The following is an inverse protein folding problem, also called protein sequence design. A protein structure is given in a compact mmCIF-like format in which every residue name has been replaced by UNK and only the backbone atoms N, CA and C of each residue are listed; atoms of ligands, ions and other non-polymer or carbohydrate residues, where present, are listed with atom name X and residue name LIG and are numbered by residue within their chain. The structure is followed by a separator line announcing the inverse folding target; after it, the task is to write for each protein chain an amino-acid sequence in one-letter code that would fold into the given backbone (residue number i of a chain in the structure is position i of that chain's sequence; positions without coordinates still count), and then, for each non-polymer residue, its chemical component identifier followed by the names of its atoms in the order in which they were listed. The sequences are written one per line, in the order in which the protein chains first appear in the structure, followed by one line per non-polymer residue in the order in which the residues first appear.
data_IF_106448411609
#
_entry.id   IF_106448411609
#
_cell.length_a   1.000
_cell.length_b   1.000
_cell.length_c   1.000
_cell.angle_alpha   90.00
_cell.angle_beta   90.00
_cell.angle_gamma   90.00
#
_symmetry.space_group_name_H-M   'P 1'
#
loop_
_entity.id
_entity.type
_entity.pdbx_description
1 polymer ?
#
# COMPACT_ATOMS: atom_id res chain seq x y z
N UNK A 1 -22.26 -25.54 6.33
CA UNK A 1 -21.05 -25.32 6.20
C UNK A 1 -21.58 -23.36 6.42
N UNK A 2 -22.02 -22.80 8.02
CA UNK A 2 -22.31 -21.75 8.19
C UNK A 2 -21.16 -21.15 7.74
N UNK A 3 -21.00 -20.29 7.11
CA UNK A 3 -20.32 -18.79 6.55
C UNK A 3 -20.34 -17.78 7.43
N UNK A 4 -19.70 -18.01 8.44
CA UNK A 4 -19.88 -17.10 9.49
C UNK A 4 -18.75 -15.95 8.95
N UNK A 5 -18.31 -15.19 7.70
CA UNK A 5 -18.20 -14.01 7.43
C UNK A 5 -18.05 -13.30 8.60
N UNK A 6 -16.24 -12.62 9.05
CA UNK A 6 -16.58 -11.69 9.62
C UNK A 6 -17.43 -10.31 9.00
N UNK A 7 -17.68 -9.61 10.11
CA UNK A 7 -18.87 -8.59 9.62
C UNK A 7 -18.38 -7.29 10.59
N UNK A 8 -17.92 -6.52 9.58
CA UNK A 8 -17.42 -5.35 10.54
C UNK A 8 -17.60 -4.48 11.66
N UNK A 9 -17.54 -4.59 12.86
CA UNK A 9 -18.26 -4.29 14.34
C UNK A 9 -18.70 -3.15 13.89
N UNK A 10 -17.67 -2.15 13.36
CA UNK A 10 -18.10 -0.47 13.33
C UNK A 10 -17.97 0.31 11.85
N UNK A 11 -18.65 0.95 11.45
CA UNK A 11 -18.13 1.52 9.90
C UNK A 11 -16.71 2.69 10.04
N UNK A 12 -16.92 2.75 11.57
CA UNK A 12 -15.32 3.86 12.09
C UNK A 12 -14.12 2.99 11.38
N UNK A 13 -14.79 1.62 12.04
CA UNK A 13 -13.83 0.30 12.07
C UNK A 13 -13.06 0.45 10.45
N UNK A 14 -14.27 0.04 9.43
CA UNK A 14 -14.12 -0.25 8.09
C UNK A 14 -13.48 1.05 7.49
N UNK A 15 -14.45 1.88 7.76
CA UNK A 15 -13.11 3.43 7.21
C UNK A 15 -11.66 3.14 7.33
N UNK A 16 -11.63 3.20 8.53
CA UNK A 16 -10.12 3.31 9.06
C UNK A 16 -9.32 2.65 8.64
N UNK A 17 -9.66 1.25 8.40
CA UNK A 17 -9.36 0.19 7.53
C UNK A 17 -8.82 0.52 6.30
N UNK A 18 -9.64 0.75 5.48
CA UNK A 18 -9.85 1.69 4.35
C UNK A 18 -8.74 2.61 3.86
N UNK A 19 -8.77 3.79 4.75
CA UNK A 19 -8.06 4.79 4.41
C UNK A 19 -6.59 4.24 4.97
N UNK A 20 -6.01 3.63 5.96
CA UNK A 20 -4.99 3.17 5.82
C UNK A 20 -4.46 2.20 5.08
N UNK A 21 -5.08 1.54 3.92
CA UNK A 21 -5.05 0.70 3.19
C UNK A 21 -4.92 1.80 1.63
N UNK A 22 -5.17 2.92 1.84
CA UNK A 22 -5.42 3.56 0.43
C UNK A 22 -3.95 4.32 0.56
N UNK A 23 -3.78 5.25 1.93
CA UNK A 23 -2.52 6.13 2.00
C UNK A 23 -1.43 5.31 2.44
N UNK A 24 -0.32 5.46 1.49
CA UNK A 24 0.79 5.08 1.56
C UNK A 24 1.87 5.80 1.04
N UNK A 25 3.57 5.35 1.29
CA UNK A 25 4.59 6.01 0.89
C UNK A 25 4.30 6.79 -0.41
N UNK A 26 3.67 6.41 -1.51
CA UNK A 26 3.64 7.14 -2.98
C UNK A 26 3.11 8.96 -2.39
N UNK A 27 2.36 8.94 -1.31
CA UNK A 27 1.54 10.16 -1.33
C UNK A 27 2.90 10.94 -0.95
N UNK A 28 3.23 10.40 0.36
CA UNK A 28 4.35 10.81 1.30
C UNK A 28 5.96 11.79 0.52
N UNK A 29 6.23 11.08 -0.77
CA UNK A 29 7.28 11.13 -1.15
C UNK A 29 6.64 11.80 -2.97
N UNK A 30 6.49 10.43 -3.48
CA UNK A 30 6.15 10.43 -4.85
C UNK A 30 4.90 11.86 -5.43
N UNK A 31 4.34 11.75 -5.17
CA UNK A 31 3.31 13.23 -5.56
C UNK A 31 3.58 14.16 -5.08
N UNK A 32 4.16 14.82 -3.73
CA UNK A 32 5.07 16.04 -4.10
C UNK A 32 6.00 16.10 -4.98
N UNK A 33 7.20 14.93 -5.53
CA UNK A 33 7.94 15.26 -6.41
C UNK A 33 7.37 15.15 -7.85
N UNK A 34 6.10 14.62 -8.19
CA UNK A 34 5.80 14.77 -9.29
C UNK A 34 4.85 15.80 -9.56
N UNK A 35 4.46 16.31 -8.52
CA UNK A 35 3.48 17.86 -8.65
C UNK A 35 4.70 18.72 -8.80
N UNK A 36 5.89 18.86 -8.37
CA UNK A 36 6.72 20.02 -8.48
C UNK A 36 7.49 20.21 -9.77
N UNK A 37 7.84 18.24 -10.25
CA UNK A 37 8.10 18.32 -11.77
C UNK A 37 7.17 18.71 -12.78
N UNK A 38 5.77 18.37 -12.51
CA UNK A 38 4.72 18.94 -13.74
C UNK A 38 4.06 19.95 -13.24
N UNK A 39 4.26 21.19 -13.11
CA UNK A 39 4.48 22.52 -13.03
C UNK A 39 2.94 22.74 -11.57
N UNK A 40 3.80 22.56 -10.59
CA UNK A 40 3.16 22.64 -9.40
C UNK A 40 1.52 22.61 -9.48
N UNK A 41 1.14 23.81 -8.78
CA UNK A 41 -0.63 24.07 -9.02
C UNK A 41 -1.25 23.38 -10.02
N UNK A 42 -0.71 23.67 -11.25
CA UNK A 42 -1.57 23.41 -12.28
C UNK A 42 -1.83 21.93 -12.26
N UNK A 43 -0.68 20.99 -12.02
CA UNK A 43 -0.94 19.49 -11.80
C UNK A 43 -1.77 19.05 -10.87
N UNK A 44 -1.76 19.87 -9.86
CA UNK A 44 -2.96 19.64 -8.44
C UNK A 44 -4.04 19.64 -9.03
N UNK A 45 -4.38 20.82 -9.66
CA UNK A 45 -5.81 20.95 -9.93
C UNK A 45 -6.69 20.03 -11.03
N UNK A 46 -5.75 19.53 -11.79
CA UNK A 46 -5.66 18.42 -13.07
C UNK A 46 -6.30 16.89 -12.06
N UNK A 47 -5.13 17.19 -11.18
CA UNK A 47 -4.96 15.66 -10.35
C UNK A 47 -6.51 14.96 -9.45
N UNK A 48 -6.77 16.72 -8.93
CA UNK A 48 -8.21 16.82 -7.99
C UNK A 48 -9.21 16.39 -8.69
N UNK A 49 -9.00 16.92 -10.05
CA UNK A 49 -10.46 16.43 -11.28
C UNK A 49 -10.53 15.39 -11.25
N UNK A 50 -9.21 14.54 -12.06
CA UNK A 50 -8.89 12.96 -12.01
C UNK A 50 -9.54 12.54 -10.98
N UNK A 51 -8.86 12.68 -9.38
CA UNK A 51 -8.88 11.80 -8.79
C UNK A 51 -10.69 11.77 -8.28
N UNK A 52 -11.57 13.15 -8.00
CA UNK A 52 -13.05 12.78 -8.13
C UNK A 52 -13.89 11.99 -8.90
N UNK A 53 -13.64 12.75 -9.93
CA UNK A 53 -14.49 11.95 -11.76
C UNK A 53 -13.67 10.52 -11.79
N UNK A 54 -12.47 10.20 -11.96
CA UNK A 54 -12.23 9.07 -12.35
C UNK A 54 -11.98 7.75 -11.42
N UNK A 55 -11.51 8.24 -9.90
CA UNK A 55 -11.01 7.72 -8.91
C UNK A 55 -12.24 7.60 -7.91
N UNK A 56 -13.25 8.64 -7.40
CA UNK A 56 -14.68 7.99 -6.63
C UNK A 56 -15.54 6.89 -7.85
N UNK A 57 -15.39 7.13 -9.01
CA UNK A 57 -16.37 6.22 -9.99
C UNK A 57 -15.83 4.79 -9.81
N UNK A 58 -14.28 4.58 -9.58
CA UNK A 58 -14.02 3.08 -9.94
C UNK A 58 -13.82 2.85 -8.56
N UNK A 59 -14.10 3.35 -7.52
CA UNK A 59 -13.63 2.95 -6.15
C UNK A 59 -15.59 2.81 -5.53
N UNK A 60 -16.45 3.44 -5.75
CA UNK A 60 -17.80 2.94 -5.66
C UNK A 60 -18.03 1.92 -6.40
N UNK A 61 -17.97 1.87 -7.35
CA UNK A 61 -18.07 0.53 -8.29
C UNK A 61 -17.59 -0.74 -7.84
N UNK A 62 -16.16 -0.37 -7.10
CA UNK A 62 -15.57 -2.01 -6.55
C UNK A 62 -16.22 -1.99 -5.40
N UNK A 63 -16.51 -0.97 -4.89
CA UNK A 63 -17.47 -1.20 -3.05
C UNK A 63 -18.68 -1.98 -3.48
N UNK A 64 -19.56 -1.46 -4.28
CA UNK A 64 -20.85 -1.63 -4.91
C UNK A 64 -20.78 -2.84 -5.26
N UNK A 65 -19.41 -3.82 -6.07
CA UNK A 65 -19.41 -5.16 -6.29
C UNK A 65 -18.95 -6.07 -5.13
N UNK A 66 -18.26 -5.52 -4.63
CA UNK A 66 -17.81 -6.21 -2.96
C UNK A 66 -19.20 -6.34 -2.21
N UNK A 67 -20.11 -5.78 -1.80
CA UNK A 67 -20.74 -5.62 -1.35
C UNK A 67 -22.13 -6.35 -1.74
N UNK A 68 -22.45 -6.80 -3.44
CA UNK A 68 -23.53 -7.33 -4.17
C UNK A 68 -23.09 -8.91 -4.07
N UNK A 69 -21.60 -9.39 -3.97
CA UNK A 69 -21.39 -10.29 -4.42
C UNK A 69 -20.63 -11.14 -3.26
N UNK A 70 -20.10 -10.23 -1.95
CA UNK A 70 -19.92 -10.49 -0.91
C UNK A 70 -18.58 -11.99 -0.80
N UNK A 71 -17.85 -11.85 -2.02
CA UNK A 71 -16.82 -12.81 -2.52
C UNK A 71 -15.32 -11.95 -2.73
N UNK A 72 -14.61 -13.19 -2.52
CA UNK A 72 -13.39 -12.86 -2.84
C UNK A 72 -13.32 -12.32 -4.24
N UNK A 73 -12.10 -11.19 -5.07
CA UNK A 73 -12.12 -10.42 -6.13
C UNK A 73 -12.10 -11.47 -7.60
N UNK A 74 -11.28 -12.75 -7.41
CA UNK A 74 -11.64 -13.83 -8.51
C UNK A 74 -13.29 -14.32 -9.26
N UNK A 75 -13.66 -14.78 -7.31
CA UNK A 75 -15.04 -15.21 -6.93
C UNK A 75 -16.19 -14.24 -7.58
N UNK A 76 -15.84 -12.81 -7.29
CA UNK A 76 -16.76 -11.74 -7.64
C UNK A 76 -17.22 -10.98 -9.23
N UNK A 77 -15.51 -10.96 -9.72
CA UNK A 77 -15.76 -11.13 -11.24
C UNK A 77 -16.21 -12.17 -11.70
N UNK A 78 -16.11 -13.66 -11.45
CA UNK A 78 -16.53 -14.76 -12.23
C UNK A 78 -18.17 -14.79 -12.03
N UNK A 79 -18.47 -14.19 -10.75
CA UNK A 79 -20.02 -13.82 -10.42
C UNK A 79 -20.70 -12.89 -11.54
N UNK A 80 -20.09 -11.96 -11.80
CA UNK A 80 -20.77 -10.93 -12.43
C UNK A 80 -20.99 -11.48 -14.01
N UNK A 81 -19.93 -12.00 -14.78
CA UNK A 81 -19.72 -12.43 -15.82
C UNK A 81 -18.94 -13.57 -15.70
N UNK A 82 -18.79 -15.01 -16.90
CA UNK A 82 -18.02 -16.23 -16.26
C UNK A 82 -16.72 -15.35 -17.63
N UNK A 83 -16.84 -14.84 -18.80
CA UNK A 83 -15.53 -14.18 -19.38
C UNK A 83 -14.83 -13.16 -19.12
N UNK A 84 -15.34 -12.74 -18.01
CA UNK A 84 -14.17 -11.70 -17.48
C UNK A 84 -13.45 -11.83 -16.35
N UNK A 85 -13.98 -13.10 -15.81
CA UNK A 85 -13.24 -13.49 -14.85
C UNK A 85 -11.28 -13.85 -14.90
N UNK A 86 -10.70 -13.47 -15.63
CA UNK A 86 -9.73 -13.31 -15.86
C UNK A 86 -9.24 -12.13 -15.20
N UNK A 87 -10.07 -10.95 -15.15
CA UNK A 87 -9.55 -9.91 -14.59
C UNK A 87 -9.51 -10.10 -12.99
N UNK A 88 -9.99 -11.10 -12.61
CA UNK A 88 -10.12 -11.26 -10.87
C UNK A 88 -8.51 -11.23 -10.74
N UNK A 89 -8.03 -12.15 -11.28
CA UNK A 89 -6.48 -12.49 -11.52
C UNK A 89 -5.75 -11.37 -11.12
N UNK A 90 -5.53 -10.22 -12.07
CA UNK A 90 -4.99 -8.79 -12.04
C UNK A 90 -5.06 -7.93 -10.81
N UNK A 91 -6.74 -8.37 -10.13
CA UNK A 91 -6.94 -7.78 -8.68
C UNK A 91 -5.93 -8.44 -7.48
N UNK A 92 -5.41 -9.66 -8.02
CA UNK A 92 -4.80 -10.35 -6.56
C UNK A 92 -2.99 -10.07 -7.32
N UNK A 93 -2.60 -10.07 -8.59
CA UNK A 93 -1.60 -10.52 -8.85
C UNK A 93 -0.72 -8.73 -8.77
N UNK A 94 -2.01 -8.18 -8.90
CA UNK A 94 -1.62 -6.70 -8.48
C UNK A 94 -0.60 -6.14 -7.29
N UNK A 95 -1.49 -6.45 -6.24
CA UNK A 95 -1.10 -6.03 -4.92
C UNK A 95 -0.14 -7.10 -4.24
N UNK A 96 0.26 -8.35 -4.85
CA UNK A 96 0.92 -8.58 -4.23
C UNK A 96 2.56 -8.48 -4.97
N UNK A 97 2.40 -8.23 -6.31
CA UNK A 97 3.71 -7.79 -6.92
C UNK A 97 4.28 -6.24 -5.64
N UNK A 98 3.20 -5.36 -5.71
CA UNK A 98 3.55 -4.69 -4.87
C UNK A 98 4.32 -4.63 -3.48
N UNK A 99 3.58 -5.72 -2.88
CA UNK A 99 4.44 -6.13 -1.62
C UNK A 99 5.61 -7.00 -1.57
N UNK A 100 5.80 -7.27 -2.58
CA UNK A 100 7.20 -7.50 -2.90
C UNK A 100 8.83 -6.47 -2.31
N UNK A 101 8.55 -5.36 -3.55
CA UNK A 101 9.09 -3.82 -3.30
C UNK A 101 8.82 -2.63 -1.42
N UNK A 102 7.23 -2.98 -1.46
CA UNK A 102 7.02 -2.38 -0.41
C UNK A 102 7.41 -3.23 1.12
N UNK A 103 7.83 -4.25 1.37
CA UNK A 103 8.14 -5.19 2.43
C UNK A 103 9.86 -4.51 2.51
N UNK A 104 10.14 -4.31 1.05
CA UNK A 104 12.06 -3.89 1.30
C UNK A 104 11.79 -2.40 2.02
N UNK A 105 11.17 -1.76 1.52
CA UNK A 105 11.11 -0.17 1.92
C UNK A 105 10.87 -0.23 3.41
N UNK A 106 9.63 -0.54 3.99
CA UNK A 106 9.23 -0.80 5.06
C UNK A 106 10.37 -1.08 5.64
N UNK A 107 11.15 -2.03 5.34
CA UNK A 107 12.48 -2.89 5.94
C UNK A 107 13.45 -1.51 6.28
N UNK A 108 13.40 -0.66 5.07
CA UNK A 108 14.10 0.27 5.13
C UNK A 108 13.74 1.75 6.49
N UNK A 109 12.24 1.96 6.27
CA UNK A 109 11.99 2.34 7.64
C UNK A 109 12.18 2.03 8.72
N UNK A 110 12.06 0.42 9.31
CA UNK A 110 12.33 0.03 10.80
C UNK A 110 13.80 0.74 10.83
N UNK A 111 14.52 0.20 9.92
CA UNK A 111 16.27 0.39 9.98
C UNK A 111 16.54 1.81 10.60
N UNK A 112 15.90 2.53 9.90
CA UNK A 112 15.92 4.29 10.11
C UNK A 112 15.57 4.66 11.48
N UNK A 113 14.47 4.12 11.70
CA UNK A 113 13.91 4.26 13.16
C UNK A 113 14.74 3.82 14.13
N UNK A 114 15.36 2.40 14.18
CA UNK A 114 16.06 1.92 14.61
C UNK A 114 17.69 2.68 15.43
N UNK A 115 18.21 2.89 14.13
CA UNK A 115 19.21 3.63 14.30
C UNK A 115 19.12 4.83 14.72
N UNK A 116 18.21 5.75 14.25
CA UNK A 116 17.95 6.91 14.99
C UNK A 116 17.65 7.18 16.73
N UNK A 117 16.79 6.18 16.83
CA UNK A 117 16.72 5.95 18.14
C UNK A 117 17.98 5.62 19.43
N UNK A 118 18.78 4.61 18.66
CA UNK A 118 20.01 4.50 19.26
C UNK A 118 21.25 5.89 18.84
N UNK A 119 21.11 6.36 18.09
CA UNK A 119 21.83 7.50 17.71
C UNK A 119 21.33 8.59 18.60
N UNK A 120 20.33 8.88 19.41
CA UNK A 120 19.62 9.44 20.21
C UNK A 120 20.99 9.62 21.41
N UNK A 121 21.42 8.64 21.59
CA UNK A 121 21.52 8.53 23.16
C UNK A 121 23.39 7.77 22.51
N UNK A 122 23.94 8.20 21.50
CA UNK A 122 25.28 7.65 21.22
C UNK A 122 25.71 8.66 19.96
N UNK A 123 25.01 9.78 19.52
CA UNK A 123 25.81 10.14 17.96
C UNK A 123 25.23 9.96 17.20
N UNK A 124 24.76 10.62 15.90
CA UNK A 124 23.82 10.46 14.79
C UNK A 124 24.80 9.83 13.60
N UNK A 125 24.31 8.82 13.45
CA UNK A 125 24.37 7.68 12.25
C UNK A 125 24.98 8.34 10.74
N UNK A 126 26.21 8.51 10.72
CA UNK A 126 26.56 8.62 8.98
C UNK A 126 25.90 7.80 8.08
N UNK A 127 25.08 8.44 7.21
CA UNK A 127 24.81 7.85 5.96
C UNK A 127 25.45 6.55 5.17
N UNK A 128 26.75 6.32 5.92
CA UNK A 128 27.25 5.18 5.44
C UNK A 128 27.22 3.79 5.98
N UNK A 129 26.29 3.62 7.10
CA UNK A 129 25.50 2.91 7.83
C UNK A 129 24.13 2.41 6.52
N UNK A 130 24.11 3.08 6.33
CA UNK A 130 22.82 2.62 5.30
C UNK A 130 23.33 2.05 4.08
N UNK A 131 24.37 2.05 3.49
CA UNK A 131 25.08 1.45 2.08
C UNK A 131 26.09 0.52 2.87
N UNK A 132 26.22 0.38 4.29
CA UNK A 132 26.69 -1.17 4.53
C UNK A 132 25.22 -1.64 4.67
N UNK A 133 24.37 -1.38 5.29
CA UNK A 133 23.33 -2.41 5.39
C UNK A 133 22.94 -2.79 3.78
N UNK A 134 23.05 -1.96 2.62
CA UNK A 134 22.51 -2.25 1.23
C UNK A 134 23.53 -3.14 1.05
N UNK A 135 25.13 -3.41 0.86
CA UNK A 135 25.69 -4.12 0.70
C UNK A 135 26.10 -5.60 1.07
N UNK A 136 25.49 -5.56 2.39
CA UNK A 136 25.61 -6.83 3.55
C UNK A 136 24.45 -7.59 3.81
N UNK A 137 24.53 -8.40 2.67
CA UNK A 137 23.14 -9.68 2.55
C UNK A 137 22.90 -9.75 3.56
N UNK A 138 23.18 -10.35 4.76
CA UNK A 138 22.96 -11.07 6.06
C UNK A 138 22.20 -9.62 6.94
N UNK A 139 22.01 -8.55 6.24
CA UNK A 139 21.61 -7.27 7.19
C UNK A 139 20.23 -6.83 6.39
N UNK A 140 20.51 -7.14 4.86
CA UNK A 140 19.24 -6.30 4.00
C UNK A 140 18.15 -7.61 4.60
N UNK A 141 18.70 -8.81 4.56
CA UNK A 141 17.68 -9.89 4.75
C UNK A 141 16.65 -9.76 6.60
N UNK A 142 18.08 -9.38 7.14
CA UNK A 142 17.89 -9.37 8.55
C UNK A 142 16.57 -8.14 8.60
N UNK A 143 16.33 -7.01 8.05
CA UNK A 143 16.00 -5.73 8.01
C UNK A 143 14.23 -6.37 7.39
N UNK A 144 14.46 -6.88 6.11
CA UNK A 144 13.44 -7.43 5.19
C UNK A 144 12.16 -8.36 6.13
N UNK A 145 13.14 -9.29 7.05
CA UNK A 145 12.21 -10.58 7.91
C UNK A 145 12.22 -9.86 8.78
N UNK A 146 12.52 -8.82 10.01
CA UNK A 146 12.19 -8.11 10.65
C UNK A 146 10.94 -7.41 10.40
N UNK A 147 10.70 -6.56 8.90
CA UNK A 147 9.76 -5.95 8.73
C UNK A 147 8.33 -6.85 7.97
N UNK A 148 8.73 -8.33 7.98
CA UNK A 148 7.62 -8.80 7.57
C UNK A 148 7.36 -10.15 8.83
N UNK A 149 7.98 -9.79 9.83
CA UNK A 149 7.28 -10.56 11.08
C UNK A 149 6.73 -9.44 11.99
N UNK A 150 6.84 -8.21 11.94
CA UNK A 150 5.90 -7.16 12.26
C UNK A 150 4.80 -6.91 11.34
N UNK A 151 4.40 -7.33 10.32
CA UNK A 151 3.31 -7.06 9.14
C UNK A 151 2.78 -8.29 8.72
#
# INVERSE_FOLDING_TARGET
MENNRGSWNSNIGFLLAAIGSAVGLGNIWGFPYKMGKSGGFTFLLVYIFLAVFVGLIIMASELALGRKTRKAPIAAYKAVSSKYSWLGWFAVLSPFLIMTFYSVLGGYCIYYIIINLIGLFGGMPDGSSFGAMLTSIPASLGVLLGFMLIC
#
